data_IF_601517118230
#
_entry.id   IF_601517118230
#
_cell.length_a   1.000
_cell.length_b   1.000
_cell.length_c   1.000
_cell.angle_alpha   90.00
_cell.angle_beta   90.00
_cell.angle_gamma   90.00
#
_symmetry.space_group_name_H-M   'P 1'
#
loop_
_entity.id
_entity.type
_entity.pdbx_description
1 polymer ?
#
# COMPACT_ATOMS: atom_id res chain seq x y z
N UNK A 1 -12.26 -14.37 -2.38
CA UNK A 1 -11.81 -14.95 -0.75
C UNK A 1 -10.22 -15.73 -1.55
N UNK A 2 -9.97 -15.57 -0.96
CA UNK A 2 -8.03 -16.04 -1.00
C UNK A 2 -7.77 -17.35 0.30
N UNK A 3 -7.32 -18.27 -0.78
CA UNK A 3 -6.93 -19.37 0.36
C UNK A 3 -5.48 -19.54 1.04
N UNK A 4 -4.83 -20.80 1.10
CA UNK A 4 -3.65 -21.01 1.57
C UNK A 4 -2.75 -20.69 0.20
N UNK A 5 -3.09 -21.00 -1.36
CA UNK A 5 -2.69 -21.24 -2.61
C UNK A 5 -2.09 -19.26 -3.25
N UNK A 6 -2.95 -18.44 -2.32
CA UNK A 6 -2.43 -17.12 -1.87
C UNK A 6 -3.45 -16.99 -3.81
N UNK A 7 -2.78 -14.99 -4.14
CA UNK A 7 -3.52 -14.83 -5.20
C UNK A 7 -3.19 -13.61 -5.68
N UNK A 8 -3.73 -12.86 -6.63
CA UNK A 8 -3.66 -11.20 -7.03
C UNK A 8 -4.83 -10.68 -6.78
N UNK A 9 -4.90 -9.60 -6.26
CA UNK A 9 -6.20 -8.68 -6.06
C UNK A 9 -5.70 -7.41 -7.11
N UNK A 10 -6.12 -7.29 -8.63
CA UNK A 10 -5.64 -6.07 -9.36
C UNK A 10 -6.88 -5.41 -9.50
N UNK A 11 -7.01 -3.98 -9.35
CA UNK A 11 -7.50 -2.42 -9.56
C UNK A 11 -6.92 -2.32 -11.05
N UNK A 12 -7.66 -2.65 -12.17
CA UNK A 12 -7.12 -2.54 -13.45
C UNK A 12 -6.93 -0.97 -13.74
N UNK A 13 -8.34 -0.21 -13.26
CA UNK A 13 -8.78 1.15 -13.53
C UNK A 13 -7.74 1.88 -12.74
N UNK A 14 -6.86 1.66 -11.82
CA UNK A 14 -5.99 2.21 -11.35
C UNK A 14 -4.61 1.76 -11.16
N UNK A 15 -4.82 0.81 -11.35
CA UNK A 15 -2.91 0.13 -11.36
C UNK A 15 -2.18 -0.19 -10.22
N UNK A 16 -3.57 -0.24 -8.61
CA UNK A 16 -2.77 -0.65 -7.49
C UNK A 16 -3.21 -2.68 -7.94
N UNK A 17 -2.34 -3.07 -7.36
CA UNK A 17 -2.31 -4.50 -6.86
C UNK A 17 -1.95 -5.05 -5.50
N UNK A 18 -2.48 -5.70 -5.14
CA UNK A 18 -1.60 -6.44 -4.07
C UNK A 18 -1.83 -8.47 -4.53
N UNK A 19 -0.55 -8.42 -3.95
CA UNK A 19 -0.23 -9.94 -4.71
C UNK A 19 0.19 -10.61 -2.89
N UNK A 20 -0.58 -11.68 -2.97
CA UNK A 20 -0.82 -12.94 -1.79
C UNK A 20 0.48 -13.59 -1.98
N UNK A 21 1.27 -14.46 -2.36
CA UNK A 21 2.35 -15.50 -1.87
C UNK A 21 1.45 -17.12 -1.52
N UNK A 22 1.82 -18.20 -2.01
CA UNK A 22 1.59 -19.24 -1.57
C UNK A 22 1.89 -19.49 0.10
N UNK A 23 1.07 -19.74 1.28
CA UNK A 23 1.34 -19.86 2.31
C UNK A 23 1.22 -18.62 3.48
N UNK A 24 0.76 -17.54 2.76
CA UNK A 24 0.32 -15.95 3.06
C UNK A 24 -0.71 -16.05 4.52
N UNK A 25 -1.70 -17.47 3.79
CA UNK A 25 -2.68 -17.54 4.39
C UNK A 25 -3.33 -19.09 5.39
N UNK A 26 -3.41 -19.56 6.74
CA UNK A 26 -3.24 -20.96 6.79
C UNK A 26 -3.77 -21.82 6.10
N UNK A 27 -3.39 -22.80 5.79
CA UNK A 27 -4.20 -24.07 4.84
C UNK A 27 -5.55 -24.62 5.26
N UNK A 28 -6.49 -24.48 5.06
CA UNK A 28 -7.85 -24.79 4.95
C UNK A 28 -8.76 -23.77 5.30
N UNK A 29 -8.13 -22.87 4.95
CA UNK A 29 -8.85 -20.93 5.56
C UNK A 29 -9.42 -20.68 4.35
N UNK A 30 -10.47 -20.01 4.04
CA UNK A 30 -10.61 -18.83 3.13
C UNK A 30 -10.72 -17.46 3.63
N UNK A 31 -9.57 -16.78 2.84
CA UNK A 31 -9.96 -15.09 3.80
C UNK A 31 -10.64 -14.27 2.98
N UNK A 32 -11.49 -13.63 3.44
CA UNK A 32 -12.10 -12.71 2.72
C UNK A 32 -10.96 -11.40 2.53
N UNK A 33 -10.46 -10.70 1.18
CA UNK A 33 -9.20 -9.41 1.62
C UNK A 33 -9.97 -9.08 0.47
N UNK A 34 -10.19 -7.22 0.66
CA UNK A 34 -10.08 -6.63 -0.49
C UNK A 34 -9.40 -5.00 -0.09
N UNK A 35 -9.35 -4.82 -1.25
CA UNK A 35 -8.31 -3.57 -2.17
C UNK A 35 -9.20 -2.61 -2.09
N UNK A 36 -9.20 -1.22 -1.55
CA UNK A 36 -9.87 0.18 -2.12
C UNK A 36 -9.26 1.03 -2.33
N UNK A 37 -9.65 1.33 -3.48
CA UNK A 37 -8.85 2.85 -3.79
C UNK A 37 -9.90 4.18 -3.78
N UNK A 38 -9.48 5.28 -2.93
CA UNK A 38 -10.18 5.90 -2.03
C UNK A 38 -9.24 7.45 -2.60
N UNK A 39 -10.47 8.41 -3.28
CA UNK A 39 -9.92 9.53 -3.18
C UNK A 39 -9.66 10.70 -2.14
N UNK A 40 -8.25 11.43 -2.74
CA UNK A 40 -7.57 12.13 -1.59
C UNK A 40 -8.70 13.58 -1.02
N UNK A 41 -9.68 13.46 -1.70
CA UNK A 41 -10.89 14.53 -1.71
C UNK A 41 -11.53 14.51 -0.29
N UNK A 42 -11.69 12.79 0.07
CA UNK A 42 -12.30 12.53 0.87
C UNK A 42 -11.67 12.91 2.63
N UNK A 43 -12.25 14.14 3.27
CA UNK A 43 -11.50 14.81 4.39
C UNK A 43 -10.90 13.72 5.51
N UNK A 44 -11.86 12.50 6.38
CA UNK A 44 -12.01 11.92 7.08
C UNK A 44 -10.69 10.67 6.69
N UNK A 45 -9.94 11.02 5.35
CA UNK A 45 -9.34 9.74 5.04
C UNK A 45 -7.85 10.10 4.10
N UNK A 46 -7.85 11.40 4.23
CA UNK A 46 -6.64 11.92 3.58
C UNK A 46 -5.47 11.68 5.00
N UNK A 47 -4.16 11.00 4.39
CA UNK A 47 -3.15 11.80 5.30
C UNK A 47 -2.75 13.16 5.65
N UNK A 48 -1.93 13.11 6.45
CA UNK A 48 -1.86 14.57 7.21
C UNK A 48 -0.67 14.23 6.10
N UNK A 49 -1.19 15.72 5.54
CA UNK A 49 0.23 16.45 4.53
C UNK A 49 0.30 17.53 4.46
N UNK A 50 1.68 18.37 4.42
CA UNK A 50 2.29 19.60 5.00
C UNK A 50 2.18 20.31 3.45
N UNK A 51 1.62 20.53 2.94
CA UNK A 51 1.39 21.36 1.61
C UNK A 51 2.13 22.70 1.59
N UNK A 52 2.10 23.54 2.94
CA UNK A 52 3.01 24.12 3.05
C UNK A 52 4.69 23.94 2.80
N UNK A 53 4.85 22.95 3.21
CA UNK A 53 6.37 22.32 3.11
C UNK A 53 6.21 21.44 1.78
N UNK A 54 5.68 21.54 0.91
CA UNK A 54 5.68 20.64 -0.57
C UNK A 54 5.25 19.31 -0.46
N UNK A 55 4.59 18.90 0.60
CA UNK A 55 4.40 17.64 0.61
C UNK A 55 3.50 17.91 -0.10
N UNK A 56 2.81 16.57 -1.30
CA UNK A 56 2.01 16.12 -1.87
C UNK A 56 1.70 14.51 -1.92
N UNK A 57 0.68 13.96 -2.61
CA UNK A 57 0.00 12.93 -2.69
C UNK A 57 0.49 12.58 -3.78
N UNK A 58 1.81 11.50 -4.04
CA UNK A 58 2.28 10.70 -4.88
C UNK A 58 1.50 9.35 -5.84
N UNK A 59 0.98 9.07 -4.40
CA UNK A 59 0.07 7.50 -4.86
C UNK A 59 -1.44 7.75 -4.39
N UNK A 60 -1.26 6.36 -4.91
CA UNK A 60 -3.11 6.47 -5.16
C UNK A 60 -3.40 6.43 -3.09
N UNK A 61 -4.44 6.57 -2.30
CA UNK A 61 -4.81 6.25 -1.20
C UNK A 61 -5.41 4.67 -1.35
N UNK A 62 -5.22 3.87 -0.56
CA UNK A 62 -5.64 3.00 -0.65
C UNK A 62 -6.03 2.36 1.23
N UNK A 63 -6.96 1.21 0.96
CA UNK A 63 -7.21 0.61 2.22
C UNK A 63 -7.08 -0.91 2.17
N UNK A 64 -6.71 -1.36 2.40
CA UNK A 64 -6.61 -2.84 2.43
C UNK A 64 -7.14 -3.17 3.49
N UNK A 65 -8.41 -4.41 3.62
CA UNK A 65 -8.63 -5.15 5.10
C UNK A 65 -8.94 -6.75 4.80
N UNK A 66 -9.59 -7.12 5.63
CA UNK A 66 -10.36 -6.86 7.00
C UNK A 66 -9.09 -6.24 8.17
N UNK A 67 -9.58 -5.25 8.57
CA UNK A 67 -8.35 -5.07 10.02
C UNK A 67 -7.69 -5.91 10.55
N UNK A 68 -6.66 -5.71 11.09
CA UNK A 68 -6.14 -6.82 11.72
C UNK A 68 -5.66 -8.00 11.17
N UNK A 69 -5.72 -8.48 9.77
CA UNK A 69 -5.53 -9.55 9.39
C UNK A 69 -4.00 -10.06 9.27
N UNK A 70 -3.51 -10.76 9.98
CA UNK A 70 -2.45 -11.11 9.91
C UNK A 70 -1.67 -12.09 8.45
N UNK A 71 -0.76 -11.91 7.87
CA UNK A 71 -0.29 -12.86 7.08
C UNK A 71 0.88 -13.73 7.89
N UNK A 72 1.02 -14.85 7.55
CA UNK A 72 2.66 -15.79 7.50
C UNK A 72 3.60 -15.54 7.16
N UNK A 73 3.11 -15.19 5.52
CA UNK A 73 4.36 -14.18 4.67
C UNK A 73 4.01 -13.11 4.46
N UNK A 74 4.88 -11.98 4.26
CA UNK A 74 4.28 -11.04 3.89
C UNK A 74 3.83 -10.66 2.34
N UNK A 75 3.09 -10.08 2.44
CA UNK A 75 2.12 -9.93 1.11
C UNK A 75 3.01 -8.70 0.26
N UNK A 76 2.79 -8.52 -1.00
CA UNK A 76 2.88 -7.42 -1.72
C UNK A 76 2.16 -6.50 -2.37
N UNK A 77 1.90 -4.87 -1.63
CA UNK A 77 1.47 -4.02 -2.13
C UNK A 77 2.19 -3.19 -3.23
N UNK A 78 1.75 -2.80 -4.42
CA UNK A 78 1.79 -2.43 -5.26
C UNK A 78 0.82 -0.76 -5.81
N UNK A 79 2.02 -0.02 -5.91
CA UNK A 79 0.97 1.43 -5.97
C UNK A 79 1.41 1.72 -7.14
N UNK A 80 0.75 2.46 -8.27
CA UNK A 80 1.30 3.71 -8.98
C UNK A 80 1.77 4.94 -8.48
N UNK A 81 3.00 5.25 -8.98
CA UNK A 81 3.11 6.83 -8.52
C UNK A 81 2.95 7.78 -9.76
N UNK A 82 3.12 8.94 -9.10
CA UNK A 82 3.28 9.95 -10.57
C UNK A 82 4.43 10.79 -10.79
N UNK A 83 6.03 10.16 -9.76
CA UNK A 83 6.98 10.56 -10.06
C UNK A 83 7.42 10.31 -10.88
N UNK A 84 8.11 11.60 -12.18
CA UNK A 84 9.12 11.22 -13.13
C UNK A 84 10.69 11.03 -12.22
N UNK A 85 11.96 10.27 -12.31
CA UNK A 85 12.83 10.27 -11.68
C UNK A 85 13.92 11.61 -12.60
N UNK A 86 12.53 12.84 -12.50
CA UNK A 86 13.85 14.11 -12.94
C UNK A 86 14.02 14.68 -11.75
N UNK A 87 15.96 14.63 -11.74
CA UNK A 87 16.66 15.66 -10.89
C UNK A 87 16.81 16.34 -9.80
N UNK A 88 15.32 16.42 -9.12
CA UNK A 88 15.01 17.09 -8.46
C UNK A 88 14.91 16.60 -6.97
N UNK A 89 15.30 16.65 -5.78
CA UNK A 89 16.22 16.02 -4.69
C UNK A 89 14.25 15.47 -3.97
N UNK A 90 13.86 15.11 -4.46
CA UNK A 90 12.41 14.04 -3.84
C UNK A 90 12.89 13.07 -2.96
N UNK A 91 11.69 12.87 -1.63
CA UNK A 91 11.56 11.73 -0.90
C UNK A 91 10.00 11.17 -0.84
N UNK A 92 10.36 9.72 -0.83
CA UNK A 92 9.05 9.38 -0.72
C UNK A 92 8.53 8.61 0.80
N UNK A 93 7.67 9.15 1.60
CA UNK A 93 7.09 8.48 2.85
C UNK A 93 5.91 8.03 2.50
N UNK A 94 6.12 6.61 3.02
CA UNK A 94 4.51 6.10 2.89
C UNK A 94 4.17 6.29 4.51
N UNK A 95 2.36 6.59 4.27
CA UNK A 95 1.70 6.79 5.36
C UNK A 95 0.86 5.50 5.49
N UNK A 96 0.88 5.12 6.75
CA UNK A 96 -0.13 3.78 6.67
C UNK A 96 -0.53 4.13 8.06
N UNK A 97 -2.40 3.66 8.17
CA UNK A 97 -2.87 4.36 9.32
C UNK A 97 -4.40 4.00 8.99
N UNK A 98 -5.38 3.97 10.17
CA UNK A 98 -6.40 3.99 10.14
C UNK A 98 -7.74 4.95 10.24
N UNK A 99 -7.08 5.97 8.98
CA UNK A 99 -7.79 7.47 8.86
C UNK A 99 -7.63 8.10 9.86
N UNK A 100 -7.93 7.51 10.93
CA UNK A 100 -7.44 8.95 12.72
C UNK A 100 -6.32 8.99 13.10
N UNK A 101 -5.41 7.87 12.66
CA UNK A 101 -4.15 7.97 13.02
C UNK A 101 -3.10 7.55 11.58
N UNK A 102 -1.90 7.79 11.69
CA UNK A 102 -1.46 8.29 10.50
C UNK A 102 0.23 7.70 11.47
N UNK A 103 0.91 7.10 10.68
CA UNK A 103 2.14 6.64 10.78
C UNK A 103 3.26 6.49 9.97
N UNK A 104 4.09 7.69 9.79
CA UNK A 104 4.95 7.83 8.52
C UNK A 104 6.03 6.75 8.91
N UNK A 105 5.95 5.79 8.00
CA UNK A 105 6.85 4.75 7.41
C UNK A 105 7.93 5.38 6.50
N UNK A 106 8.96 5.26 7.25
CA UNK A 106 10.35 5.74 6.20
C UNK A 106 10.41 4.63 5.45
N UNK A 107 10.63 4.77 4.32
CA UNK A 107 11.58 3.99 3.00
C UNK A 107 12.50 3.87 3.05
N UNK A 108 13.62 3.01 3.93
CA UNK A 108 15.06 2.92 4.18
C UNK A 108 15.25 1.88 2.98
N UNK A 109 16.26 1.56 2.86
CA UNK A 109 17.06 0.59 1.97
C UNK A 109 16.58 -0.28 2.80
N UNK A 110 16.44 -0.88 4.23
CA UNK A 110 16.14 -1.94 4.64
C UNK A 110 14.38 -2.54 4.68
N UNK A 111 13.76 -1.75 4.79
CA UNK A 111 12.45 -1.72 4.13
C UNK A 111 12.26 -2.74 3.21
N UNK A 112 11.69 -3.76 2.83
CA UNK A 112 11.53 -4.60 1.37
C UNK A 112 10.71 -4.08 0.23
N UNK A 113 11.22 -2.57 0.65
CA UNK A 113 10.22 -2.04 -0.28
C UNK A 113 11.07 -1.57 -1.93
N UNK A 114 10.19 -1.08 -2.82
CA UNK A 114 11.22 -1.14 -4.33
C UNK A 114 10.45 -0.21 -5.12
N UNK A 115 11.19 0.81 -4.88
CA UNK A 115 10.52 1.90 -5.63
C UNK A 115 11.10 1.83 -7.26
N UNK A 116 10.08 1.53 -8.23
CA UNK A 116 10.88 1.82 -9.76
C UNK A 116 10.42 2.99 -10.29
N UNK A 117 10.17 3.44 -11.50
CA UNK A 117 9.95 4.42 -12.10
C UNK A 117 8.75 4.79 -12.52
N UNK A 118 7.89 3.80 -12.18
CA UNK A 118 6.47 3.69 -12.44
C UNK A 118 5.32 3.14 -11.19
N UNK A 119 6.16 2.52 -10.58
CA UNK A 119 5.29 1.71 -9.26
C UNK A 119 6.00 2.10 -7.93
N UNK A 120 5.76 2.02 -6.69
CA UNK A 120 6.24 1.62 -5.29
C UNK A 120 5.79 0.30 -4.82
N UNK A 121 6.63 -0.69 -4.65
CA UNK A 121 6.25 -1.96 -4.28
C UNK A 121 6.43 -1.91 -2.68
N UNK A 122 5.70 -2.44 -1.71
CA UNK A 122 6.01 -2.62 -0.56
C UNK A 122 5.53 -4.09 0.36
N UNK A 123 6.44 -4.34 1.35
CA UNK A 123 6.03 -6.13 1.75
C UNK A 123 5.00 -5.57 2.86
N UNK A 124 3.61 -6.31 3.43
CA UNK A 124 3.05 -5.36 4.37
C UNK A 124 2.70 -7.08 4.84
N UNK A 125 2.73 -7.32 6.23
CA UNK A 125 2.76 -8.50 7.38
C UNK A 125 1.58 -8.70 7.77
N UNK A 126 0.90 -7.54 7.76
CA UNK A 126 -0.79 -7.02 8.30
C UNK A 126 -1.58 -6.04 7.71
N UNK A 127 -2.75 -5.96 7.70
CA UNK A 127 -3.52 -4.67 7.58
C UNK A 127 -4.12 -4.13 8.83
#
# INVERSE_FOLDING_TARGET
MIDFRGGILNCPKTGVSLIIPEGAINEGVQQEIYVKVCRASDPGNRPPLDESRGESLMSPLVMCGPQDLQFNVPVELRLPHSVSNSSENWSLALKSGTGQQWDQMALDKNTSSVVTDHFVSIKISHF
#
